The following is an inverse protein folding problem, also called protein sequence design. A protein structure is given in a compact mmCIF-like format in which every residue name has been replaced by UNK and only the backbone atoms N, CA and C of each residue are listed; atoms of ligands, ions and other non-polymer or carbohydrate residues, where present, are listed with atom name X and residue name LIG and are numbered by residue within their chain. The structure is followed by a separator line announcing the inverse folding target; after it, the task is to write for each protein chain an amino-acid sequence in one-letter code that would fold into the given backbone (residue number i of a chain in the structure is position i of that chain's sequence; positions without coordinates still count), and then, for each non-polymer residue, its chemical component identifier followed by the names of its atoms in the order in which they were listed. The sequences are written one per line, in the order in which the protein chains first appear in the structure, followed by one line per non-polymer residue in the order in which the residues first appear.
data_IF_569489460478
#
_entry.id   IF_569489460478
#
_cell.length_a   1.000
_cell.length_b   1.000
_cell.length_c   1.000
_cell.angle_alpha   90.00
_cell.angle_beta   90.00
_cell.angle_gamma   90.00
#
_symmetry.space_group_name_H-M   'P 1'
#
loop_
_entity.id
_entity.type
_entity.pdbx_description
1 polymer ?
#
# COMPACT_ATOMS: atom_id res chain seq x y z
N UNK A 1 -10.90 72.75 0.05
CA UNK A 1 -11.64 72.52 -1.18
C UNK A 1 -12.07 71.29 -1.51
N UNK A 2 -13.29 70.48 -1.37
CA UNK A 2 -14.30 70.09 -2.43
C UNK A 2 -14.31 69.98 -3.72
N UNK A 3 -14.69 69.40 -4.47
CA UNK A 3 -16.19 68.80 -3.96
C UNK A 3 -16.05 67.24 -4.43
N UNK A 4 -16.77 65.50 -3.81
CA UNK A 4 -18.47 66.30 -4.30
C UNK A 4 -18.92 65.97 -6.06
N UNK A 5 -19.75 65.21 -6.69
CA UNK A 5 -20.95 64.21 -6.40
C UNK A 5 -20.85 63.48 -7.61
N UNK A 6 -21.54 62.41 -7.43
CA UNK A 6 -23.16 61.47 -7.06
C UNK A 6 -23.21 59.93 -7.90
N UNK A 7 -24.04 58.99 -6.99
CA UNK A 7 -25.59 59.00 -6.94
C UNK A 7 -25.56 58.36 -8.44
N UNK A 8 -26.74 57.63 -8.81
CA UNK A 8 -27.59 56.77 -8.08
C UNK A 8 -28.13 55.48 -8.92
N UNK A 9 -27.96 54.22 -7.84
CA UNK A 9 -29.36 52.91 -7.34
C UNK A 9 -30.75 52.93 -8.61
N UNK A 10 -30.95 52.17 -9.04
CA UNK A 10 -32.82 51.51 -8.65
C UNK A 10 -33.20 50.51 -8.62
N UNK A 11 -33.17 49.94 -7.92
CA UNK A 11 -34.24 48.44 -7.16
C UNK A 11 -35.82 49.02 -7.38
N UNK A 12 -36.33 48.34 -8.37
CA UNK A 12 -37.81 48.79 -8.67
C UNK A 12 -38.48 47.13 -8.45
N UNK A 13 -39.42 47.29 -7.53
CA UNK A 13 -40.49 46.15 -6.48
C UNK A 13 -41.70 46.90 -6.86
N UNK A 14 -42.85 45.90 -7.80
CA UNK A 14 -44.22 46.30 -6.82
C UNK A 14 -45.71 45.72 -7.41
N UNK A 15 -46.44 44.92 -6.93
CA UNK A 15 -47.84 44.33 -7.21
C UNK A 15 -47.97 44.36 -8.82
N UNK A 16 -48.48 43.17 -8.54
CA UNK A 16 -50.10 42.42 -8.66
C UNK A 16 -51.39 43.31 -9.32
N UNK A 17 -52.04 42.80 -10.08
CA UNK A 17 -53.57 43.08 -10.05
C UNK A 17 -54.42 41.89 -10.15
N UNK A 18 -55.45 41.95 -8.96
CA UNK A 18 -56.30 40.72 -9.12
C UNK A 18 -57.74 40.99 -9.91
N UNK A 19 -58.50 39.82 -10.74
CA UNK A 19 -59.74 39.44 -11.04
C UNK A 19 -60.48 38.32 -10.41
N UNK A 20 -61.43 38.50 -9.69
CA UNK A 20 -62.07 37.11 -8.90
C UNK A 20 -63.07 36.89 -10.46
N UNK A 21 -63.23 35.53 -10.46
CA UNK A 21 -64.64 35.11 -10.21
C UNK A 21 -64.86 33.87 -10.26
N UNK A 22 -65.86 32.80 -9.38
CA UNK A 22 -66.16 31.34 -9.20
C UNK A 22 -66.76 30.41 -9.62
N UNK A 23 -66.45 29.22 -9.81
CA UNK A 23 -67.32 28.36 -9.30
C UNK A 23 -66.66 26.91 -9.59
N UNK A 24 -66.56 25.95 -8.52
CA UNK A 24 -66.80 24.84 -8.22
C UNK A 24 -65.52 23.74 -8.52
N UNK A 25 -65.36 22.51 -8.12
CA UNK A 25 -64.26 22.16 -8.48
C UNK A 25 -64.89 20.53 -9.25
N UNK A 26 -63.65 20.01 -10.05
CA UNK A 26 -64.11 19.06 -10.73
C UNK A 26 -63.38 17.53 -9.46
N UNK A 27 -64.52 16.66 -9.77
CA UNK A 27 -64.06 15.15 -8.55
C UNK A 27 -62.91 14.69 -9.35
N UNK A 28 -62.25 13.77 -8.78
CA UNK A 28 -61.15 13.05 -9.62
C UNK A 28 -61.20 12.15 -10.26
N UNK A 29 -60.56 12.48 -11.60
CA UNK A 29 -60.85 11.60 -12.81
C UNK A 29 -59.66 10.17 -12.11
N UNK A 30 -59.88 9.54 -11.43
CA UNK A 30 -58.94 8.12 -11.99
C UNK A 30 -58.50 7.42 -12.54
N UNK A 31 -57.30 7.99 -13.20
CA UNK A 31 -56.72 7.45 -14.18
C UNK A 31 -55.72 6.57 -14.04
N UNK A 32 -56.16 5.24 -13.42
CA UNK A 32 -55.33 3.93 -13.45
C UNK A 32 -54.59 3.85 -15.15
N UNK A 33 -53.14 3.72 -14.90
CA UNK A 33 -52.43 3.69 -15.99
C UNK A 33 -52.52 2.23 -16.38
N UNK A 34 -53.81 1.54 -16.39
CA UNK A 34 -53.85 0.05 -17.30
C UNK A 34 -52.72 0.08 -18.46
N UNK A 35 -51.33 -0.34 -18.26
CA UNK A 35 -50.38 -0.85 -19.10
C UNK A 35 -50.84 -2.49 -18.95
N UNK A 36 -51.40 -3.25 -19.62
CA UNK A 36 -51.98 -4.40 -19.59
C UNK A 36 -51.02 -5.77 -19.36
N UNK A 37 -49.91 -5.19 -19.49
CA UNK A 37 -48.92 -6.28 -19.37
C UNK A 37 -47.65 -6.17 -18.36
N UNK A 38 -47.93 -5.52 -17.34
CA UNK A 38 -47.37 -5.60 -16.11
C UNK A 38 -47.91 -6.27 -14.93
N UNK A 39 -47.11 -7.39 -14.73
CA UNK A 39 -47.31 -7.67 -13.22
C UNK A 39 -47.02 -7.27 -12.10
N UNK A 40 -47.78 -7.31 -10.86
CA UNK A 40 -47.35 -6.46 -9.39
C UNK A 40 -45.96 -6.81 -8.90
N UNK A 41 -45.29 -8.31 -9.63
CA UNK A 41 -43.82 -8.86 -9.23
C UNK A 41 -43.32 -8.28 -10.52
N UNK A 42 -43.13 -7.39 -11.14
CA UNK A 42 -42.50 -7.42 -12.24
C UNK A 42 -41.33 -6.40 -11.90
N UNK A 43 -41.66 -4.82 -10.71
CA UNK A 43 -40.38 -4.25 -10.73
C UNK A 43 -39.27 -5.23 -9.64
N UNK A 44 -39.90 -6.37 -8.82
CA UNK A 44 -38.90 -7.65 -8.13
C UNK A 44 -38.21 -7.95 -9.29
N UNK A 45 -38.85 -8.99 -10.51
CA UNK A 45 -38.25 -9.94 -11.21
C UNK A 45 -37.62 -8.72 -12.79
N UNK A 46 -38.00 -7.72 -12.97
CA UNK A 46 -37.69 -6.57 -14.24
C UNK A 46 -36.00 -7.21 -14.48
N UNK A 47 -35.00 -6.93 -13.17
CA UNK A 47 -33.74 -7.30 -13.69
C UNK A 47 -33.19 -8.39 -14.75
N UNK A 48 -33.98 -9.55 -14.08
CA UNK A 48 -33.82 -10.65 -14.16
C UNK A 48 -34.37 -11.02 -15.27
N UNK A 49 -35.49 -10.45 -16.08
CA UNK A 49 -36.07 -10.35 -17.22
C UNK A 49 -34.81 -9.83 -18.28
N UNK A 50 -34.55 -8.76 -17.93
CA UNK A 50 -33.58 -8.12 -18.79
C UNK A 50 -32.26 -8.68 -19.35
N UNK A 51 -32.32 -9.58 -18.12
CA UNK A 51 -30.51 -10.54 -18.41
C UNK A 51 -30.88 -11.56 -19.43
N UNK A 52 -32.50 -11.55 -19.74
CA UNK A 52 -32.82 -13.02 -20.93
C UNK A 52 -33.53 -12.18 -22.23
N UNK A 53 -32.78 -10.68 -22.51
CA UNK A 53 -33.25 -9.95 -23.59
C UNK A 53 -35.08 -9.93 -23.36
N UNK A 54 -35.71 -9.35 -22.80
CA UNK A 54 -36.86 -9.27 -22.14
C UNK A 54 -37.76 -8.29 -21.96
N UNK A 55 -36.73 -7.03 -22.59
CA UNK A 55 -36.96 -5.61 -22.77
C UNK A 55 -38.54 -5.56 -23.12
N UNK A 56 -39.56 -5.04 -22.72
CA UNK A 56 -40.81 -5.04 -23.67
C UNK A 56 -40.84 -3.60 -24.61
N UNK A 57 -39.94 -2.92 -24.36
CA UNK A 57 -39.69 -1.85 -25.27
C UNK A 57 -38.93 -2.00 -26.88
N UNK A 58 -38.08 -3.27 -26.53
CA UNK A 58 -37.22 -3.68 -27.38
C UNK A 58 -36.02 -2.54 -27.80
N UNK A 59 -35.74 -1.84 -27.02
CA UNK A 59 -34.34 -0.61 -26.94
C UNK A 59 -33.31 -1.10 -26.73
N UNK A 60 -32.82 -2.69 -26.98
CA UNK A 60 -31.67 -3.42 -26.53
C UNK A 60 -30.94 -2.73 -26.96
N UNK A 61 -29.37 -2.29 -26.47
CA UNK A 61 -28.14 -1.90 -27.33
C UNK A 61 -27.40 -3.05 -27.36
N UNK A 62 -26.18 -3.10 -28.15
CA UNK A 62 -25.59 -4.20 -28.89
C UNK A 62 -24.68 -4.17 -27.52
N UNK A 63 -24.61 -3.47 -26.37
CA UNK A 63 -23.48 -3.45 -25.34
C UNK A 63 -24.33 -4.00 -24.12
N UNK A 64 -25.48 -4.14 -24.45
CA UNK A 64 -25.84 -4.63 -23.27
C UNK A 64 -25.88 -5.99 -22.57
N UNK A 65 -26.04 -6.30 -20.72
CA UNK A 65 -25.73 -7.23 -19.96
C UNK A 65 -26.50 -8.51 -20.30
N UNK A 66 -25.99 -9.23 -21.49
CA UNK A 66 -26.74 -10.71 -21.10
C UNK A 66 -26.34 -12.48 -20.82
N UNK A 67 -27.60 -13.24 -20.69
CA UNK A 67 -26.80 -14.28 -19.92
C UNK A 67 -26.62 -14.81 -21.13
N UNK A 68 -26.82 -14.99 -22.18
CA UNK A 68 -26.55 -15.58 -23.28
C UNK A 68 -24.94 -15.60 -23.32
N UNK A 69 -24.51 -14.24 -23.46
CA UNK A 69 -23.13 -13.56 -23.97
C UNK A 69 -22.14 -14.35 -22.30
N UNK A 70 -22.88 -14.12 -21.33
CA UNK A 70 -21.93 -15.13 -20.31
C UNK A 70 -21.81 -16.60 -20.40
N UNK A 71 -22.80 -17.32 -20.61
CA UNK A 71 -23.03 -18.56 -20.82
C UNK A 71 -21.81 -18.92 -22.21
N UNK A 72 -21.71 -18.38 -23.03
CA UNK A 72 -20.76 -18.55 -24.39
C UNK A 72 -19.65 -18.08 -23.44
N UNK A 73 -19.45 -17.37 -22.77
CA UNK A 73 -18.20 -16.84 -21.95
C UNK A 73 -17.45 -18.04 -21.04
N UNK A 74 -18.62 -18.11 -20.60
CA UNK A 74 -18.13 -19.54 -19.22
C UNK A 74 -17.94 -20.94 -20.11
N UNK A 75 -18.73 -21.21 -21.59
CA UNK A 75 -18.52 -22.56 -22.01
C UNK A 75 -16.72 -22.29 -23.22
N UNK A 76 -16.61 -21.28 -22.70
CA UNK A 76 -15.15 -21.17 -23.70
C UNK A 76 -13.98 -21.14 -22.80
N UNK A 77 -14.25 -20.73 -21.32
CA UNK A 77 -13.63 -20.87 -20.21
C UNK A 77 -13.69 -22.42 -19.73
N UNK A 78 -14.45 -23.29 -20.07
CA UNK A 78 -14.63 -24.79 -19.86
C UNK A 78 -13.99 -25.02 -20.74
N UNK A 79 -13.83 -25.12 -21.76
CA UNK A 79 -13.21 -25.69 -22.85
C UNK A 79 -12.05 -25.92 -22.98
N UNK A 80 -11.19 -24.51 -22.54
CA UNK A 80 -9.96 -24.11 -22.46
C UNK A 80 -9.31 -24.95 -21.26
N UNK A 81 -10.26 -25.24 -19.99
CA UNK A 81 -9.64 -25.88 -18.91
C UNK A 81 -9.78 -27.30 -19.31
N UNK A 82 -10.74 -28.09 -20.27
CA UNK A 82 -10.92 -29.37 -20.55
C UNK A 82 -9.57 -29.16 -21.79
N UNK A 83 -9.32 -28.56 -22.08
CA UNK A 83 -7.79 -28.73 -23.40
C UNK A 83 -6.81 -29.04 -22.56
N UNK A 84 -6.30 -28.35 -21.21
CA UNK A 84 -5.81 -27.98 -20.21
C UNK A 84 -5.33 -29.30 -19.64
N UNK A 85 -7.06 -30.03 -19.12
CA UNK A 85 -6.70 -31.26 -18.71
C UNK A 85 -6.63 -32.65 -19.43
N UNK A 86 -6.91 -32.69 -20.91
CA UNK A 86 -6.12 -33.45 -21.86
C UNK A 86 -5.10 -33.27 -22.20
N UNK A 87 -4.27 -32.21 -21.82
CA UNK A 87 -2.78 -31.90 -23.04
C UNK A 87 -1.48 -33.26 -22.70
N UNK A 88 -0.59 -33.25 -23.00
CA UNK A 88 0.43 -34.36 -23.03
C UNK A 88 1.51 -33.95 -21.44
N UNK A 89 1.21 -32.54 -21.33
CA UNK A 89 1.65 -31.96 -19.60
C UNK A 89 0.72 -30.99 -19.10
N UNK A 90 -0.16 -31.35 -18.53
CA UNK A 90 -1.97 -30.51 -18.02
C UNK A 90 -0.99 -29.85 -16.75
N UNK A 91 0.33 -30.40 -15.83
CA UNK A 91 1.00 -29.47 -15.07
C UNK A 91 1.49 -28.28 -15.30
N UNK A 92 2.32 -28.29 -16.68
CA UNK A 92 3.00 -27.50 -17.38
C UNK A 92 2.03 -25.93 -18.29
N UNK A 93 1.08 -26.43 -18.76
CA UNK A 93 -0.14 -26.11 -19.49
C UNK A 93 -1.14 -25.15 -18.51
N UNK A 94 -1.36 -25.89 -16.91
CA UNK A 94 -2.28 -25.15 -15.93
C UNK A 94 -0.95 -24.14 -15.35
N UNK A 95 0.35 -24.19 -15.15
CA UNK A 95 1.67 -22.96 -14.74
C UNK A 95 1.77 -22.30 -15.98
N UNK A 96 1.18 -22.64 -17.29
CA UNK A 96 1.80 -21.46 -17.69
C UNK A 96 0.50 -20.69 -18.10
N UNK A 97 -0.99 -21.30 -17.89
CA UNK A 97 -2.37 -20.47 -17.98
C UNK A 97 -2.23 -19.56 -16.89
N UNK A 98 -1.94 -20.31 -15.39
CA UNK A 98 -1.95 -18.78 -13.88
C UNK A 98 -0.76 -18.46 -14.07
N UNK A 99 0.65 -18.00 -14.71
CA UNK A 99 1.53 -17.55 -15.18
C UNK A 99 1.20 -16.07 -15.86
N UNK A 100 0.08 -16.18 -16.67
CA UNK A 100 -0.53 -15.02 -17.41
C UNK A 100 -1.48 -14.38 -16.91
N UNK A 101 -2.03 -15.24 -16.01
CA UNK A 101 -2.82 -14.52 -14.40
C UNK A 101 -1.90 -13.30 -14.45
N UNK A 102 -0.99 -13.88 -13.19
CA UNK A 102 -0.10 -13.32 -12.26
C UNK A 102 0.07 -12.36 -13.10
N UNK A 103 0.41 -12.42 -14.26
CA UNK A 103 1.15 -11.20 -14.79
C UNK A 103 0.42 -9.57 -15.49
N UNK A 104 -1.15 -10.54 -15.20
CA UNK A 104 -2.24 -9.35 -15.83
C UNK A 104 -2.42 -9.28 -17.24
N UNK A 105 -1.76 -10.46 -17.97
CA UNK A 105 -2.38 -10.88 -19.32
C UNK A 105 -3.74 -10.96 -19.74
N UNK A 106 -4.92 -10.42 -20.41
CA UNK A 106 -6.10 -10.94 -20.58
C UNK A 106 -6.22 -12.35 -20.76
N UNK A 107 -7.09 -12.97 -20.22
CA UNK A 107 -7.48 -14.42 -20.04
C UNK A 107 -8.69 -14.43 -20.21
N UNK A 108 -9.85 -15.10 -21.38
CA UNK A 108 -10.99 -15.71 -21.32
C UNK A 108 -11.53 -15.82 -19.71
N UNK A 109 -10.84 -16.28 -18.66
CA UNK A 109 -11.15 -16.58 -17.64
C UNK A 109 -11.29 -15.17 -16.52
N UNK A 110 -10.29 -14.23 -15.93
CA UNK A 110 -10.71 -12.61 -16.29
C UNK A 110 -11.58 -11.96 -16.96
N UNK A 111 -11.92 -12.34 -17.97
CA UNK A 111 -12.99 -11.52 -18.52
C UNK A 111 -14.18 -12.15 -18.74
N UNK A 112 -14.18 -13.42 -18.00
CA UNK A 112 -15.86 -14.23 -17.91
C UNK A 112 -16.45 -13.89 -16.23
N UNK A 113 -15.15 -13.75 -15.56
CA UNK A 113 -15.35 -13.14 -13.90
C UNK A 113 -16.11 -12.07 -14.21
N UNK A 114 -15.11 -10.81 -14.51
CA UNK A 114 -15.88 -9.81 -14.53
C UNK A 114 -16.90 -9.25 -15.37
N UNK A 115 -17.09 -9.92 -15.97
CA UNK A 115 -18.33 -9.74 -17.29
C UNK A 115 -19.79 -10.64 -15.86
N UNK A 116 -19.17 -11.64 -15.29
CA UNK A 116 -19.81 -12.40 -14.05
C UNK A 116 -20.34 -11.09 -12.74
N UNK A 117 -19.45 -10.55 -12.59
CA UNK A 117 -19.48 -9.61 -11.40
C UNK A 117 -20.27 -8.09 -11.97
N UNK A 118 -20.49 -7.55 -13.07
CA UNK A 118 -21.35 -6.78 -14.09
C UNK A 118 -22.54 -7.08 -14.01
N UNK A 119 -22.46 -8.59 -14.44
CA UNK A 119 -24.14 -9.36 -14.24
C UNK A 119 -24.70 -9.03 -12.90
N UNK A 120 -23.77 -9.63 -12.01
CA UNK A 120 -24.26 -9.42 -10.88
C UNK A 120 -24.75 -8.18 -9.95
N UNK A 121 -23.83 -6.62 -10.04
CA UNK A 121 -24.30 -6.01 -9.93
C UNK A 121 -25.02 -5.19 -10.62
N UNK A 122 -25.93 -5.63 -11.64
CA UNK A 122 -27.12 -5.32 -12.65
C UNK A 122 -27.80 -5.23 -12.15
N UNK A 123 -28.30 -6.12 -11.48
CA UNK A 123 -29.60 -7.17 -10.88
C UNK A 123 -29.53 -6.36 -9.48
N UNK A 124 -29.05 -5.29 -8.46
CA UNK A 124 -29.46 -4.77 -7.73
C UNK A 124 -29.13 -5.83 -6.35
N UNK A 125 -29.06 -4.37 -4.82
CA UNK A 125 -28.49 -5.09 -3.64
C UNK A 125 -29.34 -6.39 -3.02
N UNK A 126 -30.84 -6.21 -3.81
CA UNK A 126 -31.96 -7.77 -3.72
C UNK A 126 -31.38 -8.94 -3.76
N UNK A 127 -30.95 -9.12 -4.88
CA UNK A 127 -30.56 -10.15 -5.73
C UNK A 127 -28.95 -10.33 -5.61
N UNK A 128 -28.36 -9.32 -5.00
CA UNK A 128 -27.28 -9.58 -4.78
C UNK A 128 -26.43 -10.87 -4.69
N UNK A 129 -26.78 -11.85 -3.41
CA UNK A 129 -26.46 -13.30 -3.08
C UNK A 129 -26.67 -14.21 -3.85
N UNK A 130 -27.70 -14.33 -4.88
CA UNK A 130 -28.29 -15.02 -5.63
C UNK A 130 -27.06 -14.94 -7.07
N UNK A 131 -27.42 -13.65 -7.57
CA UNK A 131 -26.64 -13.47 -8.51
C UNK A 131 -25.03 -13.58 -8.23
N UNK A 132 -24.38 -13.50 -7.41
CA UNK A 132 -22.84 -13.74 -7.06
C UNK A 132 -23.13 -15.28 -6.83
N UNK A 133 -23.72 -15.93 -6.58
CA UNK A 133 -23.78 -17.72 -6.05
C UNK A 133 -23.80 -17.83 -7.70
N UNK A 134 -24.37 -17.73 -8.49
CA UNK A 134 -25.09 -18.24 -10.08
C UNK A 134 -23.54 -17.58 -10.94
N UNK A 135 -23.30 -16.65 -11.26
CA UNK A 135 -22.44 -15.88 -11.65
C UNK A 135 -20.89 -15.36 -11.69
N UNK A 136 -20.65 -15.52 -10.15
CA UNK A 136 -19.04 -15.24 -9.80
C UNK A 136 -18.50 -16.46 -9.24
N UNK A 137 -19.28 -17.58 -7.95
CA UNK A 137 -19.13 -18.11 -7.42
C UNK A 137 -18.33 -19.52 -7.85
N UNK A 138 -19.47 -19.89 -9.37
CA UNK A 138 -18.59 -20.92 -10.25
C UNK A 138 -17.04 -20.97 -10.57
N UNK A 139 -17.29 -19.52 -11.31
CA UNK A 139 -15.94 -19.26 -11.80
C UNK A 139 -14.67 -18.93 -10.24
N UNK A 140 -14.92 -18.55 -9.70
CA UNK A 140 -14.04 -18.42 -8.13
C UNK A 140 -13.40 -19.93 -7.84
N UNK A 141 -14.76 -21.10 -7.75
CA UNK A 141 -13.91 -22.36 -7.78
C UNK A 141 -13.03 -22.49 -8.26
N UNK A 142 -13.61 -22.56 -10.25
CA UNK A 142 -12.58 -23.19 -11.00
C UNK A 142 -11.24 -22.25 -10.96
N UNK A 143 -11.26 -21.36 -11.07
CA UNK A 143 -10.35 -20.51 -10.58
C UNK A 143 -8.94 -21.02 -9.25
N UNK A 144 -9.80 -20.95 -8.35
CA UNK A 144 -8.75 -21.23 -7.31
C UNK A 144 -8.31 -22.73 -7.36
N UNK A 145 -8.98 -23.90 -8.31
CA UNK A 145 -8.50 -25.10 -8.65
C UNK A 145 -7.41 -24.98 -9.48
N UNK A 146 -7.42 -24.11 -10.76
CA UNK A 146 -6.33 -23.64 -11.47
C UNK A 146 -5.31 -22.86 -10.90
N UNK A 147 -5.22 -22.17 -10.13
CA UNK A 147 -4.42 -21.62 -9.20
C UNK A 147 -3.39 -22.28 -8.18
N UNK A 148 -4.11 -23.08 -7.42
CA UNK A 148 -3.39 -23.44 -6.11
C UNK A 148 -2.10 -24.48 -6.56
N UNK A 149 -1.91 -25.10 -7.29
CA UNK A 149 -0.47 -25.75 -7.76
C UNK A 149 0.59 -24.59 -8.62
N UNK A 150 -0.37 -23.56 -8.80
CA UNK A 150 0.76 -22.43 -9.29
C UNK A 150 1.20 -21.28 -8.42
N UNK A 151 0.52 -21.14 -7.47
CA UNK A 151 1.10 -20.15 -5.66
C UNK A 151 1.78 -20.96 -5.23
N UNK A 152 2.00 -22.33 -5.75
CA UNK A 152 3.11 -23.62 -4.41
C UNK A 152 4.08 -23.54 -5.65
N UNK A 153 4.06 -22.97 -7.44
CA UNK A 153 5.20 -22.47 -8.10
C UNK A 153 5.88 -21.46 -8.07
N UNK A 154 5.14 -20.52 -7.96
CA UNK A 154 5.52 -18.65 -8.00
C UNK A 154 6.09 -19.03 -6.35
N UNK A 155 5.49 -19.23 -5.39
CA UNK A 155 6.36 -19.43 -3.97
C UNK A 155 8.00 -19.92 -4.10
N UNK A 156 8.20 -20.96 -5.10
CA UNK A 156 9.45 -21.41 -5.39
C UNK A 156 10.09 -20.20 -5.90
N UNK A 157 9.61 -19.75 -7.06
CA UNK A 157 10.34 -18.93 -8.07
C UNK A 157 10.88 -17.72 -7.35
N UNK A 158 10.07 -17.34 -6.21
CA UNK A 158 10.20 -15.76 -5.58
C UNK A 158 11.35 -16.62 -4.27
N UNK A 159 10.73 -17.64 -3.72
CA UNK A 159 12.37 -17.96 -2.64
C UNK A 159 13.57 -18.44 -3.63
N UNK A 160 13.84 -18.88 -4.67
CA UNK A 160 15.03 -18.97 -5.25
C UNK A 160 15.27 -17.92 -6.29
N UNK A 161 14.40 -17.13 -6.87
CA UNK A 161 14.53 -15.82 -7.23
C UNK A 161 14.96 -14.43 -6.68
N UNK A 162 14.73 -14.58 -5.59
CA UNK A 162 14.91 -13.31 -4.55
C UNK A 162 15.15 -13.66 -2.93
N UNK A 163 14.26 -14.66 -2.13
CA UNK A 163 14.49 -14.97 -0.85
C UNK A 163 16.20 -15.44 -0.51
N UNK A 164 16.58 -16.19 -1.00
CA UNK A 164 17.57 -17.31 -0.90
C UNK A 164 18.99 -16.21 -1.14
N UNK A 165 18.75 -15.20 -2.11
CA UNK A 165 19.79 -14.04 -2.48
C UNK A 165 19.40 -13.17 -1.70
N UNK A 166 18.16 -12.92 -0.38
CA UNK A 166 18.74 -11.81 0.24
C UNK A 166 18.95 -12.62 1.87
N UNK A 167 18.70 -13.75 1.73
CA UNK A 167 19.28 -14.40 3.14
C UNK A 167 21.15 -14.64 2.67
N UNK A 168 21.14 -14.85 1.75
CA UNK A 168 23.01 -15.08 1.74
C UNK A 168 23.39 -13.53 1.80
N UNK A 169 22.50 -12.49 1.13
CA UNK A 169 23.21 -11.25 1.21
C UNK A 169 23.29 -10.49 3.01
N UNK A 170 22.48 -10.91 3.62
CA UNK A 170 22.33 -9.93 4.85
C UNK A 170 21.90 -10.82 5.63
N UNK A 171 21.65 -12.07 5.95
CA UNK A 171 21.70 -13.24 7.06
C UNK A 171 23.12 -13.09 7.84
N UNK A 172 22.98 -12.86 9.28
CA UNK A 172 23.57 -12.90 10.24
C UNK A 172 24.83 -11.68 10.30
N UNK A 173 24.22 -10.29 9.78
CA UNK A 173 24.59 -9.05 9.12
C UNK A 173 23.86 -8.10 9.73
N UNK A 174 24.30 -6.78 10.78
CA UNK A 174 23.53 -6.12 11.09
C UNK A 174 23.26 -5.24 9.88
N UNK A 175 22.28 -4.63 9.72
CA UNK A 175 21.04 -4.22 11.19
C UNK A 175 20.81 -5.73 10.94
N UNK A 176 19.85 -6.48 10.21
CA UNK A 176 19.69 -7.45 10.14
C UNK A 176 19.19 -8.27 11.69
N UNK A 177 20.81 -8.63 12.21
CA UNK A 177 21.33 -9.23 12.82
C UNK A 177 22.18 -8.59 13.71
N UNK A 178 22.11 -8.60 15.04
CA UNK A 178 23.53 -8.25 16.39
C UNK A 178 24.86 -8.34 16.30
N UNK A 179 25.07 -8.56 15.52
CA UNK A 179 26.52 -9.25 15.02
C UNK A 179 27.81 -7.63 14.49
N UNK A 180 29.08 -8.16 14.80
CA UNK A 180 30.35 -7.23 14.15
C UNK A 180 30.14 -7.31 12.40
N UNK A 181 29.43 -7.91 11.78
CA UNK A 181 29.89 -8.09 10.17
C UNK A 181 28.42 -7.04 9.39
N UNK A 182 28.82 -5.34 8.92
CA UNK A 182 28.22 -5.18 8.41
C UNK A 182 27.66 -5.52 7.33
N UNK A 183 26.34 -5.49 6.99
CA UNK A 183 25.36 -5.81 5.60
C UNK A 183 26.24 -4.78 4.59
N UNK A 184 25.71 -5.07 2.45
CA UNK A 184 26.57 -4.21 1.93
C UNK A 184 25.57 -3.64 1.72
N UNK A 185 25.37 -2.02 1.53
CA UNK A 185 24.89 -1.30 1.19
C UNK A 185 24.71 -1.00 -0.27
N UNK A 186 25.64 -1.56 -1.28
CA UNK A 186 25.30 -1.51 -2.51
C UNK A 186 24.75 -2.86 -3.38
N UNK A 187 24.74 -3.72 -1.76
CA UNK A 187 23.77 -5.34 -2.25
C UNK A 187 22.22 -4.61 -1.77
N UNK A 188 21.99 -3.65 -0.51
CA UNK A 188 20.68 -3.24 -0.24
C UNK A 188 20.48 -2.62 -1.45
N UNK A 189 20.79 -1.87 -1.90
CA UNK A 189 20.55 -1.09 -3.35
C UNK A 189 19.64 -2.24 -4.79
N UNK A 190 20.69 -2.92 -4.91
CA UNK A 190 20.53 -4.23 -5.96
C UNK A 190 19.04 -4.87 -5.49
N UNK A 191 19.09 -5.07 -4.40
CA UNK A 191 17.58 -5.72 -3.95
C UNK A 191 16.17 -4.70 -3.87
N UNK A 192 16.36 -3.53 -3.26
CA UNK A 192 15.40 -2.74 -2.86
C UNK A 192 15.10 -1.69 -3.66
N UNK A 193 16.05 -1.13 -4.97
CA UNK A 193 15.61 0.72 -5.70
C UNK A 193 14.18 0.25 -6.27
N UNK A 194 13.40 1.26 -6.40
CA UNK A 194 12.01 1.37 -6.45
C UNK A 194 11.63 1.01 -8.75
N UNK A 195 12.67 1.40 -8.91
CA UNK A 195 12.42 1.04 -10.53
C UNK A 195 13.57 -0.11 -11.14
N UNK A 196 14.79 -0.59 -10.39
CA UNK A 196 15.60 -1.70 -10.73
C UNK A 196 16.21 -2.57 -9.62
N UNK A 197 15.64 -2.48 -8.26
CA UNK A 197 15.55 -3.52 -7.63
C UNK A 197 15.06 -5.00 -7.37
N UNK A 198 15.76 -6.18 -7.60
CA UNK A 198 15.52 -7.47 -7.83
C UNK A 198 13.86 -7.77 -6.99
N UNK A 199 13.59 -7.23 -6.10
CA UNK A 199 12.62 -6.90 -5.51
C UNK A 199 11.01 -6.63 -6.16
N UNK A 200 11.53 -5.45 -6.91
CA UNK A 200 10.00 -4.45 -7.47
C UNK A 200 10.28 -5.39 -9.13
N UNK A 201 11.40 -5.70 -9.66
CA UNK A 201 11.51 -6.68 -11.04
C UNK A 201 10.67 -7.76 -10.97
N UNK A 202 10.96 -8.28 -9.68
CA UNK A 202 9.77 -9.29 -9.67
C UNK A 202 8.89 -9.49 -9.75
N UNK A 203 8.02 -8.47 -8.94
CA UNK A 203 6.75 -7.69 -8.43
C UNK A 203 5.98 -7.03 -9.87
N UNK A 204 6.80 -6.61 -10.48
CA UNK A 204 6.43 -5.80 -11.98
C UNK A 204 6.51 -6.80 -13.55
N UNK A 205 7.31 -8.09 -12.57
CA UNK A 205 7.28 -9.42 -14.10
C UNK A 205 6.23 -10.39 -14.14
N UNK A 206 5.98 -10.72 -12.90
CA UNK A 206 5.25 -11.87 -12.25
C UNK A 206 3.87 -11.88 -11.33
N UNK A 207 3.59 -10.66 -10.93
CA UNK A 207 3.04 -9.97 -10.11
C UNK A 207 1.76 -9.03 -10.93
N UNK A 208 1.78 -8.49 -11.49
CA UNK A 208 1.28 -6.90 -11.99
C UNK A 208 -0.55 -7.21 -12.09
N UNK A 209 -0.76 -8.50 -12.52
CA UNK A 209 -2.41 -9.19 -12.47
C UNK A 209 -3.04 -9.15 -11.30
N UNK A 210 -2.07 -8.91 -9.90
CA UNK A 210 -2.95 -9.64 -8.82
C UNK A 210 -2.27 -8.80 -7.76
N UNK A 211 -1.06 -7.68 -8.15
CA UNK A 211 -0.86 -6.61 -7.32
C UNK A 211 -0.54 -5.58 -7.95
N UNK A 212 -1.18 -4.19 -7.45
CA UNK A 212 -1.01 -2.67 -8.26
C UNK A 212 -0.32 -1.59 -7.06
N UNK A 213 0.69 -1.31 -7.91
CA UNK A 213 1.60 -0.18 -7.59
C UNK A 213 0.96 0.99 -7.15
N UNK A 214 0.40 1.66 -6.47
CA UNK A 214 -0.46 2.68 -5.78
C UNK A 214 0.72 4.11 -5.17
N UNK A 215 1.15 4.66 -5.79
CA UNK A 215 2.34 5.64 -5.11
C UNK A 215 3.53 5.26 -5.17
N UNK A 216 3.66 4.73 -3.62
CA UNK A 216 4.89 4.25 -3.40
C UNK A 216 4.42 2.65 -2.80
N UNK A 217 3.47 2.48 -2.75
CA UNK A 217 2.79 1.18 -1.96
C UNK A 217 2.29 0.22 -2.78
N UNK A 218 2.44 -0.47 -2.47
CA UNK A 218 2.05 -2.16 -3.59
C UNK A 218 1.13 -2.68 -2.92
N UNK A 219 -0.42 -2.51 -3.37
CA UNK A 219 -1.41 -3.08 -2.72
C UNK A 219 -1.77 -4.25 -3.92
N UNK A 220 -3.05 -5.57 -3.27
CA UNK A 220 -4.01 -6.21 -4.24
C UNK A 220 -5.04 -5.55 -4.77
N UNK A 221 -4.50 -6.16 -5.99
CA UNK A 221 -5.79 -5.43 -6.77
C UNK A 221 -7.04 -5.79 -6.65
N UNK A 222 -8.20 -5.18 -6.48
CA UNK A 222 -9.30 -5.72 -6.40
C UNK A 222 -10.22 -6.05 -7.31
N UNK A 223 -9.96 -5.90 -8.83
CA UNK A 223 -10.84 -6.55 -9.74
C UNK A 223 -9.65 -8.06 -9.97
N UNK A 224 -8.92 -8.08 -9.58
CA UNK A 224 -8.04 -9.57 -9.67
C UNK A 224 -7.49 -10.79 -8.84
N UNK A 225 -7.02 -9.74 -7.58
CA UNK A 225 -6.72 -10.66 -6.43
C UNK A 225 -7.74 -11.56 -5.50
N UNK A 226 -9.32 -11.17 -5.78
CA UNK A 226 -9.96 -12.12 -5.24
C UNK A 226 -9.68 -13.65 -5.75
N UNK A 227 -10.22 -14.35 -4.45
CA UNK A 227 -9.95 -15.77 -4.15
C UNK A 227 -8.60 -16.41 -4.07
N UNK A 228 -7.31 -15.29 -4.17
CA UNK A 228 -6.22 -15.68 -3.59
C UNK A 228 -5.76 -15.45 -2.40
N UNK A 229 -4.83 -16.00 -1.63
CA UNK A 229 -4.68 -15.44 -0.16
C UNK A 229 -3.42 -14.76 -0.49
N UNK A 230 -3.48 -13.44 -0.24
CA UNK A 230 -1.82 -12.98 -0.27
C UNK A 230 -1.15 -13.09 1.15
N UNK A 231 -0.20 -13.50 1.55
CA UNK A 231 0.13 -13.41 2.88
C UNK A 231 0.46 -11.64 3.36
N UNK A 232 -0.45 -11.19 4.17
CA UNK A 232 -0.33 -9.93 4.90
C UNK A 232 1.15 -9.83 5.28
N UNK A 233 2.42 -10.28 5.88
CA UNK A 233 3.37 -9.82 6.10
C UNK A 233 4.54 -9.88 5.02
N UNK A 234 3.73 -10.73 3.82
CA UNK A 234 4.64 -10.53 2.79
C UNK A 234 4.85 -9.25 2.03
N UNK A 235 3.35 -8.95 1.98
CA UNK A 235 2.84 -7.59 1.55
C UNK A 235 3.42 -6.23 2.53
N UNK A 236 3.61 -6.31 3.71
CA UNK A 236 3.73 -5.06 4.67
C UNK A 236 5.21 -5.18 4.62
N UNK A 237 6.03 -6.86 4.36
CA UNK A 237 7.58 -6.27 4.41
C UNK A 237 7.88 -5.52 3.00
N UNK A 238 7.35 -6.21 1.67
CA UNK A 238 7.68 -5.53 0.24
C UNK A 238 7.29 -3.71 0.40
N UNK A 239 6.68 -3.23 1.33
CA UNK A 239 5.93 -1.79 1.46
C UNK A 239 6.96 -1.08 2.32
N UNK A 240 7.56 -1.86 3.37
CA UNK A 240 8.29 -1.64 4.59
C UNK A 240 9.69 -1.25 3.50
N UNK A 241 10.30 -2.09 2.68
CA UNK A 241 11.46 -2.08 1.65
C UNK A 241 11.20 -1.09 0.74
N UNK A 242 10.29 -1.20 0.08
CA UNK A 242 9.62 0.51 -0.94
C UNK A 242 9.96 2.19 -0.42
N UNK A 243 9.40 2.24 0.72
CA UNK A 243 9.15 3.17 1.62
C UNK A 243 10.86 3.06 1.88
N UNK A 244 11.14 2.44 2.36
CA UNK A 244 13.23 2.80 2.85
C UNK A 244 13.97 2.59 1.66
N UNK A 245 13.65 2.23 0.27
CA UNK A 245 13.88 2.75 -0.96
C UNK A 245 13.80 3.85 -0.95
N UNK A 246 12.48 4.62 -1.09
CA UNK A 246 12.36 6.11 -1.61
C UNK A 246 13.09 6.93 -0.56
N UNK A 247 13.52 6.44 0.90
CA UNK A 247 14.23 7.56 2.07
C UNK A 247 15.72 7.06 1.12
N UNK A 248 16.05 6.33 1.06
CA UNK A 248 17.61 6.12 0.17
C UNK A 248 18.58 6.49 -0.80
N UNK A 249 17.27 6.68 -1.88
CA UNK A 249 17.71 6.45 -3.08
C UNK A 249 16.96 7.76 -4.17
N UNK A 250 16.38 8.70 -3.62
CA UNK A 250 15.81 9.80 -4.55
C UNK A 250 16.62 10.59 -6.02
N UNK A 251 17.64 10.65 -5.31
CA UNK A 251 18.28 11.32 -6.22
C UNK A 251 19.11 10.56 -7.22
N UNK A 252 18.71 9.16 -7.54
CA UNK A 252 19.49 8.14 -8.17
C UNK A 252 21.08 7.41 -7.40
N UNK A 253 21.80 8.45 -6.77
CA UNK A 253 22.45 7.82 -5.94
C UNK A 253 22.03 6.89 -4.97
N UNK A 254 23.29 7.44 -3.69
CA UNK A 254 22.83 6.72 -2.65
C UNK A 254 22.57 7.59 -0.91
N UNK A 255 22.15 7.92 -0.43
CA UNK A 255 22.04 9.02 0.49
C UNK A 255 20.91 9.70 0.94
N UNK A 256 21.01 9.77 2.70
CA UNK A 256 20.24 10.96 3.67
C UNK A 256 21.27 11.49 4.41
N UNK A 257 20.67 13.16 3.88
CA UNK A 257 21.18 14.37 4.66
C UNK A 257 20.35 14.27 6.23
N UNK A 258 20.76 14.98 6.81
CA UNK A 258 20.11 15.70 8.29
C UNK A 258 21.03 15.73 9.13
N UNK A 259 19.82 17.34 9.81
CA UNK A 259 21.01 18.09 10.68
C UNK A 259 20.90 17.83 12.51
N UNK A 260 21.85 18.11 12.91
CA UNK A 260 22.12 17.69 14.81
C UNK A 260 22.51 18.97 15.49
N UNK A 261 21.83 19.15 16.07
CA UNK A 261 21.48 20.24 17.34
C UNK A 261 21.87 19.93 18.92
N UNK A 262 23.30 19.71 19.21
CA UNK A 262 23.01 20.03 20.72
C UNK A 262 22.60 20.65 21.41
N UNK A 263 22.34 20.07 22.69
CA UNK A 263 21.28 20.59 23.44
C UNK A 263 21.81 20.70 25.22
N UNK A 264 22.09 21.51 26.26
CA UNK A 264 22.26 21.56 26.93
C UNK A 264 21.34 20.30 28.26
N UNK A 265 22.78 20.27 29.00
CA UNK A 265 21.98 18.48 29.87
C UNK A 265 22.96 19.04 30.81
N UNK A 266 22.32 19.24 32.11
CA UNK A 266 22.01 19.39 33.34
C UNK A 266 23.93 18.60 33.68
N UNK A 267 24.63 18.75 34.39
CA UNK A 267 25.81 17.80 34.50
C UNK A 267 26.85 17.87 33.50
N UNK A 268 26.36 17.91 32.25
CA UNK A 268 27.33 17.72 31.07
C UNK A 268 27.95 19.13 30.56
N UNK A 269 29.64 19.14 30.61
CA UNK A 269 30.42 19.90 30.21
C UNK A 269 30.40 20.05 28.70
N UNK A 270 30.86 19.03 28.22
CA UNK A 270 30.53 19.09 26.65
C UNK A 270 30.25 17.91 26.41
N UNK A 271 30.00 17.37 25.05
CA UNK A 271 29.81 16.65 24.08
C UNK A 271 30.35 16.63 22.64
N UNK A 272 31.20 15.54 22.02
CA UNK A 272 31.78 15.32 21.11
C UNK A 272 30.78 14.34 20.29
N UNK A 273 30.19 15.09 19.18
CA UNK A 273 29.51 13.61 18.25
C UNK A 273 31.21 13.80 16.59
N UNK A 274 31.32 12.57 16.21
CA UNK A 274 31.63 12.69 15.11
C UNK A 274 31.22 11.51 14.04
N UNK A 275 30.88 12.03 12.92
CA UNK A 275 30.39 10.88 11.96
C UNK A 275 31.25 10.99 10.36
N UNK A 276 32.04 9.78 10.00
CA UNK A 276 32.80 9.74 9.18
C UNK A 276 33.85 11.36 8.85
N UNK A 277 34.47 11.48 10.14
CA UNK A 277 35.33 12.42 10.25
C UNK A 277 34.72 13.63 10.49
N UNK A 278 33.65 13.96 10.11
CA UNK A 278 32.90 15.42 10.75
C UNK A 278 32.51 15.59 12.30
N UNK A 279 32.87 16.30 12.45
CA UNK A 279 33.18 16.20 14.04
C UNK A 279 31.82 17.71 14.22
N UNK A 280 30.83 17.71 15.66
CA UNK A 280 29.88 18.07 16.06
C UNK A 280 30.43 18.20 17.64
N UNK A 281 30.87 19.82 18.13
CA UNK A 281 31.45 19.64 19.54
C UNK A 281 30.20 20.83 20.03
N UNK A 282 29.64 20.20 20.97
CA UNK A 282 28.75 21.61 21.52
C UNK A 282 28.96 21.32 23.47
N UNK A 283 29.44 22.57 23.89
CA UNK A 283 30.33 22.53 25.28
C UNK A 283 29.13 23.65 26.28
N UNK A 284 27.63 23.86 25.86
CA UNK A 284 26.86 24.52 26.10
C UNK A 284 26.89 26.20 25.68
N UNK A 285 27.35 25.98 24.49
CA UNK A 285 27.65 27.09 23.69
C UNK A 285 25.93 27.65 23.12
N UNK A 286 25.92 28.51 22.32
CA UNK A 286 24.63 29.12 21.66
C UNK A 286 24.66 28.10 20.49
N UNK A 287 23.33 27.09 20.62
CA UNK A 287 22.69 26.18 19.63
C UNK A 287 22.94 26.73 18.37
N UNK A 288 22.95 25.84 17.43
CA UNK A 288 23.25 26.15 15.89
C UNK A 288 22.84 24.28 15.52
N UNK A 289 22.56 24.41 14.08
CA UNK A 289 21.88 23.42 13.25
C UNK A 289 23.38 22.93 12.74
N UNK A 290 23.93 21.56 12.26
CA UNK A 290 24.83 21.48 11.65
C UNK A 290 24.20 20.78 10.52
N UNK A 291 24.68 20.02 9.54
CA UNK A 291 24.00 19.23 8.25
C UNK A 291 25.08 18.05 8.37
N UNK A 292 24.50 17.17 8.16
CA UNK A 292 25.60 15.88 7.75
C UNK A 292 24.92 15.12 6.68
N UNK A 293 25.40 14.15 6.58
CA UNK A 293 25.48 13.02 5.22
C UNK A 293 25.63 11.80 5.30
N UNK A 294 24.94 10.87 5.41
CA UNK A 294 25.40 9.50 5.51
C UNK A 294 24.65 8.77 4.45
N UNK A 295 25.73 7.12 3.63
CA UNK A 295 26.59 7.26 3.92
C UNK A 295 28.09 8.19 3.04
N UNK A 296 28.69 8.45 4.40
CA UNK A 296 29.73 9.54 4.15
C UNK A 296 31.06 8.91 3.16
N UNK A 297 31.33 9.81 2.51
CA UNK A 297 32.91 9.75 1.59
C UNK A 297 33.99 9.88 2.19
N UNK A 298 34.36 8.79 3.25
CA UNK A 298 35.48 9.31 4.49
C UNK A 298 35.85 8.03 4.33
N UNK A 299 37.55 8.57 4.20
CA UNK A 299 38.61 7.11 4.73
C UNK A 299 38.46 6.58 6.34
N UNK A 300 37.54 7.15 6.87
CA UNK A 300 37.36 6.95 8.21
C UNK A 300 35.91 6.95 8.41
N UNK A 301 35.55 5.94 7.73
CA UNK A 301 33.85 5.36 8.20
C UNK A 301 33.07 5.14 9.07
N UNK A 302 32.12 5.72 9.98
CA UNK A 302 32.03 5.39 11.08
C UNK A 302 31.04 6.49 12.09
N UNK A 303 30.97 6.54 13.60
CA UNK A 303 30.66 7.05 14.21
C UNK A 303 31.20 7.04 15.76
N UNK A 304 31.26 8.12 16.37
CA UNK A 304 31.80 8.05 17.67
C UNK A 304 31.42 9.13 18.51
N UNK A 305 31.24 8.86 19.55
CA UNK A 305 30.49 9.83 20.68
C UNK A 305 31.51 9.72 21.81
N UNK A 306 31.95 11.43 22.51
CA UNK A 306 32.65 11.50 23.30
C UNK A 306 32.22 12.32 24.56
N UNK A 307 31.67 12.48 25.90
CA UNK A 307 31.43 13.31 26.75
C UNK A 307 32.08 13.15 27.54
N UNK A 308 32.20 14.95 28.46
CA UNK A 308 32.55 15.17 29.34
C UNK A 308 31.99 15.84 30.38
N UNK A 309 32.16 15.58 31.71
CA UNK A 309 31.03 15.88 32.84
C UNK A 309 31.86 16.64 33.89
N UNK A 310 30.48 17.36 35.01
CA UNK A 310 31.53 18.27 35.85
C UNK A 310 32.09 17.54 36.80
N UNK A 311 31.72 15.72 36.89
CA UNK A 311 32.39 14.97 37.91
C UNK A 311 33.54 13.81 37.00
N UNK A 312 33.77 14.38 36.14
CA UNK A 312 34.79 13.45 34.96
C UNK A 312 35.19 13.89 34.29
N UNK A 313 36.58 13.98 33.69
CA UNK A 313 37.41 14.21 32.16
C UNK A 313 36.31 13.75 30.88
N UNK A 314 37.40 13.58 29.75
CA UNK A 314 36.61 13.25 28.60
C UNK A 314 36.71 11.24 28.79
N UNK A 315 35.36 11.22 28.75
CA UNK A 315 35.07 9.81 28.37
C UNK A 315 34.67 9.26 27.08
N UNK A 316 35.07 7.82 26.23
CA UNK A 316 33.80 7.84 25.53
C UNK A 316 33.08 6.90 25.36
N UNK A 317 31.76 7.04 24.63
CA UNK A 317 30.58 6.59 24.99
C UNK A 317 30.99 5.12 24.11
N UNK A 318 31.34 5.57 22.78
CA UNK A 318 31.08 4.48 22.32
C UNK A 318 31.74 4.95 20.25
N UNK A 319 32.58 3.93 19.74
CA UNK A 319 33.02 4.24 18.83
C UNK A 319 32.74 2.69 18.15
N UNK A 320 31.68 3.37 16.79
CA UNK A 320 31.25 2.56 16.02
C UNK A 320 31.84 2.22 14.57
N UNK A 321 32.63 2.23 13.71
CA UNK A 321 33.50 1.41 12.86
C UNK A 321 32.40 1.12 12.16
N UNK A 322 33.13 1.75 10.83
CA UNK A 322 32.31 1.02 9.54
C UNK A 322 30.77 2.41 9.12
N UNK A 323 30.46 2.01 7.48
CA UNK A 323 29.38 2.36 7.47
C UNK A 323 27.98 2.43 7.99
N UNK A 324 28.01 1.65 8.80
CA UNK A 324 26.61 1.44 9.82
C UNK A 324 26.63 1.86 11.25
N UNK A 325 28.03 2.83 11.06
CA UNK A 325 28.04 3.26 12.54
C UNK A 325 27.46 4.04 12.90
N UNK A 326 26.98 5.01 12.45
CA UNK A 326 25.59 5.71 12.54
C UNK A 326 24.52 4.97 12.71
N UNK A 327 24.33 4.01 12.46
CA UNK A 327 22.86 3.33 13.29
C UNK A 327 23.02 3.05 13.66
N UNK A 328 24.24 1.59 14.23
CA UNK A 328 24.88 1.69 15.11
C UNK A 328 24.30 2.47 17.03
N UNK A 329 24.91 3.97 16.85
CA UNK A 329 24.63 4.78 17.59
C UNK A 329 23.41 5.19 17.91
N UNK A 330 22.62 5.12 16.69
CA UNK A 330 20.97 5.20 17.05
C UNK A 330 20.44 3.77 17.28
N UNK A 331 20.85 3.07 17.05
CA UNK A 331 20.16 1.45 17.75
C UNK A 331 20.22 1.58 19.54
N UNK A 332 21.32 2.59 19.93
CA UNK A 332 21.77 2.66 21.37
C UNK A 332 20.58 3.59 22.21
N UNK A 333 19.89 4.68 21.16
CA UNK A 333 19.26 6.20 21.44
C UNK A 333 18.03 5.72 21.86
N UNK A 334 17.05 6.17 22.70
CA UNK A 334 15.91 6.58 22.24
C UNK A 334 15.64 7.79 21.55
N UNK A 335 14.50 7.43 20.76
CA UNK A 335 14.30 8.06 19.50
C UNK A 335 12.93 8.65 20.17
N UNK A 336 12.13 10.21 19.91
CA UNK A 336 11.11 10.57 20.44
C UNK A 336 10.83 11.61 19.03
N UNK A 337 9.67 11.58 18.58
CA UNK A 337 8.78 12.89 17.70
C UNK A 337 9.00 14.21 18.56
N UNK A 338 9.50 15.33 18.25
CA UNK A 338 9.46 16.56 18.71
C UNK A 338 8.03 17.26 18.23
N UNK A 339 7.13 16.98 17.06
CA UNK A 339 6.32 17.50 16.34
C UNK A 339 5.61 16.56 15.42
N UNK A 340 4.21 17.01 15.01
CA UNK A 340 3.69 15.94 14.07
C UNK A 340 3.97 15.31 12.76
N UNK A 341 5.15 16.54 12.49
CA UNK A 341 5.84 16.56 11.04
C UNK A 341 6.19 15.30 10.29
N UNK A 342 6.62 14.86 11.42
CA UNK A 342 8.25 13.51 11.12
C UNK A 342 9.00 13.89 10.94
N UNK A 343 9.57 15.05 10.86
CA UNK A 343 10.67 15.92 10.42
C UNK A 343 11.49 16.56 11.70
N UNK A 344 11.39 16.46 12.75
CA UNK A 344 12.05 16.60 14.44
C UNK A 344 12.28 15.73 15.46
N UNK A 345 13.03 15.12 15.66
CA UNK A 345 13.22 14.39 16.69
C UNK A 345 14.32 15.06 17.85
N UNK A 346 14.22 14.35 19.00
CA UNK A 346 15.05 14.39 20.00
C UNK A 346 14.91 13.03 20.08
N UNK A 347 16.64 12.98 20.26
CA UNK A 347 17.77 11.53 20.25
C UNK A 347 18.29 11.51 21.74
N UNK A 348 18.09 10.67 22.84
CA UNK A 348 18.70 10.69 23.84
C UNK A 348 19.60 9.48 24.31
N UNK A 349 21.29 9.82 24.07
CA UNK A 349 22.03 8.28 24.63
C UNK A 349 22.09 8.30 26.01
N UNK A 350 21.63 7.29 26.96
CA UNK A 350 21.89 7.41 28.28
C UNK A 350 23.52 7.22 28.54
N UNK A 351 24.19 7.66 28.92
CA UNK A 351 25.67 7.64 29.70
C UNK A 351 25.80 6.75 30.68
N UNK A 352 27.07 5.71 30.56
CA UNK A 352 26.90 5.12 31.50
C UNK A 352 27.24 5.91 32.99
N UNK A 353 27.44 7.21 33.60
CA UNK A 353 27.38 7.97 34.53
C UNK A 353 26.25 8.69 35.27
N UNK A 354 24.66 8.41 34.30
CA UNK A 354 23.46 8.56 34.40
C UNK A 354 22.87 9.88 33.82
N UNK A 355 24.23 10.25 32.59
CA UNK A 355 23.65 11.77 31.91
C UNK A 355 22.97 11.48 30.65
N UNK A 356 21.76 11.93 30.05
CA UNK A 356 20.78 11.89 29.08
C UNK A 356 21.79 12.50 27.92
N UNK A 357 22.77 11.92 27.81
CA UNK A 357 23.11 12.73 26.47
C UNK A 357 21.94 13.20 25.05
N UNK A 358 21.97 14.27 24.90
CA UNK A 358 20.53 14.96 24.32
C UNK A 358 21.32 15.72 23.17
N UNK A 359 20.29 15.19 21.65
CA UNK A 359 20.58 16.44 20.62
C UNK A 359 19.08 16.17 20.03
N UNK A 360 18.50 17.39 19.09
CA UNK A 360 17.84 17.19 18.77
C UNK A 360 18.29 17.10 17.22
N UNK A 361 17.76 16.31 16.35
CA UNK A 361 17.76 15.62 15.01
C UNK A 361 16.97 16.45 13.75
N UNK A 362 16.87 17.13 12.90
CA UNK A 362 15.97 17.41 12.06
C UNK A 362 16.62 16.27 10.67
N UNK A 363 14.94 15.78 9.95
CA UNK A 363 15.56 15.05 8.85
C UNK A 363 14.75 16.07 7.58
N UNK A 364 15.27 15.44 6.58
CA UNK A 364 14.92 16.28 5.35
C UNK A 364 13.83 14.84 4.49
N UNK A 365 13.70 13.94 4.79
CA UNK A 365 12.65 13.09 4.30
C UNK A 365 12.49 11.63 4.93
N UNK A 366 11.37 11.94 5.84
CA UNK A 366 10.35 11.24 6.90
C UNK A 366 11.44 10.80 7.89
N UNK A 367 11.41 9.79 8.59
CA UNK A 367 12.66 9.69 9.70
C UNK A 367 14.71 9.44 9.36
N UNK A 368 14.56 9.90 7.93
CA UNK A 368 15.91 9.77 7.72
C UNK A 368 16.28 8.79 8.11
N UNK A 369 17.85 8.77 8.87
CA UNK A 369 18.50 7.71 9.09
C UNK A 369 17.96 6.52 10.05
N UNK A 370 17.30 7.06 10.67
CA UNK A 370 16.02 6.60 12.06
C UNK A 370 15.26 5.32 11.01
N UNK A 371 15.02 5.30 10.01
CA UNK A 371 14.25 4.29 8.93
C UNK A 371 15.06 3.07 8.47
N UNK A 372 16.64 3.21 8.80
CA UNK A 372 16.88 1.93 8.86
C UNK A 372 17.01 1.18 9.73
N UNK A 373 16.57 1.77 11.43
CA UNK A 373 16.81 1.21 12.70
C UNK A 373 15.18 -0.41 12.57
N UNK A 374 14.08 0.15 11.20
CA UNK A 374 12.84 -0.70 11.14
C UNK A 374 13.54 -1.98 10.56
N UNK A 375 14.64 -2.20 9.78
CA UNK A 375 15.51 -3.34 9.30
C UNK A 375 16.11 -4.47 10.80
N UNK A 376 15.95 -3.62 11.68
CA UNK A 376 15.97 -4.64 13.04
C UNK A 376 15.61 -5.71 12.85
N UNK A 377 16.11 -7.11 13.24
CA UNK A 377 15.21 -8.18 13.40
C UNK A 377 14.42 -8.70 11.63
N UNK A 378 14.29 -7.56 11.00
CA UNK A 378 13.80 -8.04 9.38
C UNK A 378 13.98 -8.82 8.80
N UNK A 379 12.90 -9.95 8.35
CA UNK A 379 13.17 -11.31 7.64
C UNK A 379 12.08 -11.44 6.30
N UNK A 380 12.26 -11.45 5.26
CA UNK A 380 11.80 -11.52 3.92
C UNK A 380 11.35 -12.51 3.83
N UNK A 381 9.84 -12.28 3.88
CA UNK A 381 8.80 -13.41 3.86
C UNK A 381 9.35 -14.54 2.67
N UNK A 382 9.06 -15.70 3.03
CA UNK A 382 9.22 -17.11 2.02
C UNK A 382 7.85 -17.21 1.67
N UNK A 383 6.91 -16.93 1.47
CA UNK A 383 5.59 -17.23 1.12
C UNK A 383 5.18 -15.65 0.73
N UNK A 384 4.60 -15.72 -0.81
CA UNK A 384 3.78 -14.48 -1.49
C UNK A 384 2.30 -14.80 -1.07
N UNK A 385 1.83 -16.13 -1.58
CA UNK A 385 0.56 -16.74 -0.80
C UNK A 385 0.70 -17.97 -0.14
N UNK A 386 -0.42 -17.53 0.91
CA UNK A 386 -0.51 -18.33 2.24
C UNK A 386 -1.49 -19.99 1.17
N UNK A 387 -1.04 -21.07 1.88
CA UNK A 387 -1.70 -21.93 1.46
C UNK A 387 -2.86 -22.95 2.17
N UNK A 388 -4.25 -21.98 1.68
CA UNK A 388 -5.73 -22.57 2.33
C UNK A 388 -6.43 -21.45 3.00
N UNK A 389 -7.49 -21.75 1.94
CA UNK A 389 -8.84 -20.82 2.21
C UNK A 389 -9.02 -19.20 2.53
N UNK A 390 -9.19 -18.31 2.03
CA UNK A 390 -9.76 -17.11 2.90
C UNK A 390 -10.98 -17.50 3.18
N UNK A 391 -11.30 -17.91 4.33
CA UNK A 391 -12.42 -17.42 5.27
C UNK A 391 -12.71 -15.86 5.28
N UNK A 392 -13.94 -15.18 4.72
CA UNK A 392 -14.39 -14.21 4.61
C UNK A 392 -13.99 -13.59 6.03
N UNK A 393 -13.74 -12.03 6.36
CA UNK A 393 -14.31 -12.22 7.96
C UNK A 393 -15.57 -11.26 7.93
N UNK A 394 -15.61 -12.53 9.05
CA UNK A 394 -17.05 -12.36 9.49
C UNK A 394 -17.73 -10.97 10.50
N UNK A 395 -18.53 -10.39 9.52
CA UNK A 395 -18.75 -8.79 10.06
C UNK A 395 -19.42 -9.07 11.61
N UNK A 396 -18.72 -9.33 12.59
CA UNK A 396 -19.45 -9.34 13.79
C UNK A 396 -20.31 -8.11 13.96
N UNK A 397 -21.87 -8.59 13.54
CA UNK A 397 -23.10 -7.73 13.55
C UNK A 397 -23.42 -7.63 14.98
N UNK A 398 -23.14 -6.47 15.74
CA UNK A 398 -23.40 -6.58 17.06
C UNK A 398 -24.80 -6.71 17.31
N UNK A 399 -24.89 -7.90 18.10
CA UNK A 399 -26.34 -8.45 18.69
C UNK A 399 -26.64 -7.37 19.93
N UNK A 400 -27.95 -6.43 19.58
CA UNK A 400 -27.85 -5.56 20.74
C UNK A 400 -28.71 -6.62 21.70
N UNK A 401 -28.36 -5.93 22.99
CA UNK A 401 -29.43 -6.10 24.00
C UNK A 401 -30.85 -5.75 24.10
N UNK A 402 -31.75 -6.51 24.26
CA UNK A 402 -33.27 -6.45 25.55
C UNK A 402 -33.07 -7.21 26.52
#
# INVERSE_FOLDING_TARGET
MTCCNFRRTRVTRVRNACRLRSSSPPLPSGSLPNNPSSGPLDPTFGPLLGLLGKDPEGKGSDDDLSLQAFLTRVTRVRLKLQQVSHAADPQGMTQAMAQTVFQGKNIDLTDTRAYGELLAASLGEEWDGVAHALFVQPLDQAWRKVLEPSTVALNRQWQQGVVNEWDQAFLGRYPFAATGSDASLPMLGKMIRADSGRIEQFLQRELTGVLRKDGGRWGVDPAHGQGLLINPKFLAAVNQLSHLADVLYTDGGMGISFELQGKAVRDVVQTTFVLNGARHQYFNQKESWQRFAWPGSSDYPGASLTWTSVRSGERLYGDFQGAWGLIRLLDTATVNALDDSDSLYRITVPAPDGLDLTWHMRTELGAGPMSLLALRNFKLPRQIFLNGIASAPTSSRAEVME
#
